data_IF_737234521571
#
_entry.id   IF_737234521571
#
_cell.length_a   1.000
_cell.length_b   1.000
_cell.length_c   1.000
_cell.angle_alpha   90.00
_cell.angle_beta   90.00
_cell.angle_gamma   90.00
#
_symmetry.space_group_name_H-M   'P 1'
#
loop_
_entity.id
_entity.type
_entity.pdbx_description
1 polymer ?
#
# COMPACT_ATOMS: atom_id res chain seq x y z
N UNK A 1 -16.24 -34.28 24.87
CA UNK A 1 -16.34 -33.44 24.11
C UNK A 1 -17.07 -34.48 22.47
N UNK A 2 -18.36 -33.32 22.20
CA UNK A 2 -19.28 -33.71 21.57
C UNK A 2 -18.84 -33.30 20.48
N UNK A 3 -18.98 -34.14 19.52
CA UNK A 3 -18.85 -34.06 17.69
C UNK A 3 -19.14 -32.60 17.14
N UNK A 4 -20.42 -32.35 17.62
CA UNK A 4 -20.98 -31.48 17.56
C UNK A 4 -20.16 -30.23 17.90
N UNK A 5 -19.74 -30.22 18.95
CA UNK A 5 -18.67 -29.07 19.17
C UNK A 5 -17.66 -28.63 18.41
N UNK A 6 -16.96 -29.69 18.14
CA UNK A 6 -16.09 -29.41 17.00
C UNK A 6 -16.07 -29.23 15.69
N UNK A 7 -17.41 -29.02 15.20
CA UNK A 7 -17.46 -28.80 14.02
C UNK A 7 -18.11 -27.48 14.10
N UNK A 8 -18.76 -26.81 14.98
CA UNK A 8 -19.02 -25.31 14.92
C UNK A 8 -17.59 -24.93 15.66
N UNK A 9 -16.95 -25.04 16.11
CA UNK A 9 -15.61 -24.27 16.40
C UNK A 9 -14.74 -24.38 14.80
N UNK A 10 -14.85 -25.44 14.35
CA UNK A 10 -14.25 -24.93 12.85
C UNK A 10 -15.01 -24.09 12.09
N UNK A 11 -16.30 -24.15 12.22
CA UNK A 11 -17.10 -23.44 11.43
C UNK A 11 -16.85 -22.01 11.49
N UNK A 12 -17.00 -21.40 13.09
CA UNK A 12 -16.52 -20.61 13.83
C UNK A 12 -14.61 -19.89 12.74
N UNK A 13 -14.34 -21.18 13.08
CA UNK A 13 -12.37 -20.61 12.43
C UNK A 13 -12.56 -20.25 11.43
N UNK A 14 -13.38 -20.74 10.49
CA UNK A 14 -12.83 -20.61 9.00
C UNK A 14 -13.82 -19.13 8.98
N UNK A 15 -14.58 -18.77 9.42
CA UNK A 15 -15.59 -17.42 9.28
C UNK A 15 -14.73 -16.78 9.73
N UNK A 16 -13.83 -16.37 10.44
CA UNK A 16 -12.96 -15.32 10.96
C UNK A 16 -11.80 -15.28 10.47
N UNK A 17 -11.42 -16.47 9.81
CA UNK A 17 -10.17 -16.11 8.56
C UNK A 17 -10.88 -15.60 7.85
N UNK A 18 -11.82 -15.79 7.18
CA UNK A 18 -12.72 -15.48 5.67
C UNK A 18 -12.96 -13.89 6.30
N UNK A 19 -13.46 -13.58 7.49
CA UNK A 19 -13.64 -11.71 7.76
C UNK A 19 -12.34 -11.50 7.54
N UNK A 20 -11.41 -11.88 8.57
CA UNK A 20 -9.91 -11.34 8.37
C UNK A 20 -9.39 -10.94 7.03
N UNK A 21 -9.50 -11.40 6.06
CA UNK A 21 -9.51 -12.10 4.29
C UNK A 21 -10.38 -10.88 4.01
N UNK A 22 -11.38 -10.47 4.45
CA UNK A 22 -12.30 -10.03 3.37
C UNK A 22 -12.19 -8.24 3.87
N UNK A 23 -11.03 -7.85 4.65
CA UNK A 23 -10.41 -6.46 4.87
C UNK A 23 -10.00 -6.29 3.83
N UNK A 24 -11.04 -6.26 2.35
CA UNK A 24 -10.34 -5.90 1.04
C UNK A 24 -9.64 -4.57 0.88
N UNK A 25 -8.54 -4.72 1.15
CA UNK A 25 -7.49 -3.75 0.34
C UNK A 25 -8.39 -2.94 -1.19
N UNK A 26 -9.16 -1.87 -0.69
CA UNK A 26 -9.58 -1.68 -1.98
C UNK A 26 -8.56 -1.12 -2.42
N UNK A 27 -7.54 -1.13 -3.96
CA UNK A 27 -6.96 -0.42 -4.32
C UNK A 27 -7.69 1.23 -4.68
N UNK A 28 -6.95 2.32 -3.83
CA UNK A 28 -7.80 3.39 -4.52
C UNK A 28 -6.62 4.35 -5.51
N UNK A 29 -7.25 3.55 -7.03
CA UNK A 29 -6.23 4.43 -7.64
C UNK A 29 -6.75 5.85 -7.58
N UNK A 30 -5.65 6.85 -7.91
CA UNK A 30 -5.87 8.22 -8.37
C UNK A 30 -6.51 8.33 -9.84
N UNK A 31 -8.00 9.11 -9.80
CA UNK A 31 -8.08 9.08 -10.68
C UNK A 31 -7.51 11.12 -11.79
N UNK A 32 -6.95 10.65 -12.85
CA UNK A 32 -6.21 11.32 -13.07
C UNK A 32 -6.78 12.51 -14.26
N UNK A 33 -6.53 13.62 -14.73
CA UNK A 33 -7.60 14.00 -15.70
C UNK A 33 -6.29 13.72 -17.06
N UNK A 34 -6.74 13.74 -18.20
CA UNK A 34 -5.73 13.41 -19.59
C UNK A 34 -4.55 14.03 -19.31
N UNK A 35 -5.08 15.66 -19.12
CA UNK A 35 -3.36 16.33 -18.93
C UNK A 35 -2.88 15.94 -17.36
N UNK A 36 -3.08 15.40 -16.51
CA UNK A 36 -2.15 14.85 -15.62
C UNK A 36 -2.05 13.61 -15.64
N UNK A 37 -2.28 12.92 -16.83
CA UNK A 37 -1.51 11.55 -16.96
C UNK A 37 -0.79 11.64 -18.19
N UNK A 38 -1.01 12.87 -19.09
CA UNK A 38 -0.05 12.85 -19.99
C UNK A 38 1.68 13.62 -19.39
N UNK A 39 1.14 14.44 -18.30
CA UNK A 39 2.48 15.24 -17.24
C UNK A 39 3.13 13.83 -17.02
N UNK A 40 2.51 12.97 -15.97
CA UNK A 40 2.79 11.92 -15.58
C UNK A 40 4.09 10.50 -16.70
N UNK A 41 3.19 10.55 -17.39
CA UNK A 41 3.50 9.67 -18.80
C UNK A 41 5.29 10.85 -19.15
N UNK A 42 5.29 11.77 -19.38
CA UNK A 42 6.47 12.46 -19.76
C UNK A 42 7.46 12.48 -19.04
N UNK A 43 6.84 12.32 -17.17
CA UNK A 43 7.80 12.53 -16.20
C UNK A 43 8.30 11.33 -16.05
N UNK A 44 7.49 9.97 -16.48
CA UNK A 44 8.00 8.68 -16.30
C UNK A 44 9.15 8.70 -17.76
N UNK A 45 9.02 9.24 -18.56
CA UNK A 45 9.77 9.26 -20.35
C UNK A 45 11.25 9.41 -20.04
N UNK A 46 11.10 10.87 -19.30
CA UNK A 46 12.22 12.35 -19.23
C UNK A 46 12.25 12.54 -17.60
N UNK A 47 12.62 11.45 -16.83
CA UNK A 47 12.69 11.73 -15.27
C UNK A 47 13.79 13.04 -14.83
N UNK A 48 12.98 13.93 -14.28
CA UNK A 48 13.63 15.18 -13.91
C UNK A 48 14.77 14.83 -13.08
N UNK A 49 15.60 15.90 -13.30
CA UNK A 49 16.90 15.78 -11.83
C UNK A 49 16.41 16.04 -10.33
N UNK A 50 16.44 15.38 -9.57
CA UNK A 50 16.08 15.51 -8.07
C UNK A 50 16.65 16.80 -7.31
N UNK A 51 15.98 17.79 -6.77
CA UNK A 51 15.85 18.97 -6.91
C UNK A 51 16.79 19.14 -5.79
N UNK A 52 17.05 20.21 -5.28
CA UNK A 52 17.71 20.53 -3.73
C UNK A 52 17.58 20.15 -2.68
N UNK A 53 15.53 20.02 -2.60
CA UNK A 53 15.24 19.74 -1.25
C UNK A 53 15.18 18.41 -1.44
N UNK A 54 15.08 17.52 -2.04
CA UNK A 54 15.45 16.14 -2.28
C UNK A 54 16.42 15.52 -1.82
N UNK A 55 17.66 16.09 -2.62
CA UNK A 55 19.27 16.04 -2.34
C UNK A 55 19.41 16.02 -0.58
N UNK A 56 18.67 17.11 0.20
CA UNK A 56 18.95 17.64 1.37
C UNK A 56 18.24 16.32 2.16
N UNK A 57 16.77 15.99 1.97
CA UNK A 57 16.24 14.99 2.58
C UNK A 57 17.52 13.67 2.33
N UNK A 58 17.01 13.24 1.34
CA UNK A 58 18.26 12.14 1.47
C UNK A 58 19.77 11.57 2.04
N UNK A 59 20.36 13.10 2.29
CA UNK A 59 21.31 13.56 3.26
C UNK A 59 21.21 13.09 4.57
N UNK A 60 19.95 13.65 4.71
CA UNK A 60 19.18 13.66 6.50
C UNK A 60 19.02 12.25 6.70
N UNK A 61 18.41 11.86 5.74
CA UNK A 61 17.80 9.93 5.39
C UNK A 61 19.36 9.13 5.88
N UNK A 62 20.06 10.08 5.06
CA UNK A 62 21.36 8.38 5.08
C UNK A 62 22.32 8.86 6.52
N UNK A 63 22.34 9.62 7.53
CA UNK A 63 22.71 10.23 8.46
C UNK A 63 21.98 9.26 9.56
N UNK A 64 20.96 10.04 9.85
CA UNK A 64 19.54 9.28 10.78
C UNK A 64 19.09 7.87 10.47
N UNK A 65 19.23 7.10 9.65
CA UNK A 65 18.67 6.33 8.87
C UNK A 65 17.44 6.04 9.26
N UNK A 66 16.52 7.26 9.07
CA UNK A 66 15.22 7.58 9.39
C UNK A 66 14.71 8.58 8.50
N UNK A 67 13.65 8.72 7.95
CA UNK A 67 13.22 9.89 7.47
C UNK A 67 12.48 11.06 8.19
N UNK A 68 13.07 12.44 8.24
CA UNK A 68 13.01 13.34 9.39
C UNK A 68 12.06 14.51 8.17
#
# INVERSE_FOLDING_TARGET
>A
MSTDDAIVAKRDAEEMIEERNSTAWEPRFPELSDRDMDALLDAIANPPPPNAAMLRAVERWRKSGSPQ
#
